data_IF_985477218923
#
_entry.id   IF_985477218923
#
_cell.length_a   1.000
_cell.length_b   1.000
_cell.length_c   1.000
_cell.angle_alpha   90.00
_cell.angle_beta   90.00
_cell.angle_gamma   90.00
#
_symmetry.space_group_name_H-M   'P 1'
#
loop_
_entity.id
_entity.type
_entity.pdbx_description
1 polymer ?
#
# COMPACT_ATOMS: atom_id res chain seq x y z
N UNK A 1 23.04 -20.17 3.03
CA UNK A 1 23.43 -21.00 1.76
C UNK A 1 23.29 -19.51 0.40
N UNK A 2 24.14 -19.25 -0.71
CA UNK A 2 23.01 -17.84 -1.23
C UNK A 2 22.82 -18.67 -2.13
N UNK A 3 21.54 -18.01 -3.13
CA UNK A 3 20.34 -18.54 -3.44
C UNK A 3 20.64 -18.93 -5.14
N UNK A 4 22.08 -18.38 -5.85
CA UNK A 4 22.64 -18.75 -6.53
C UNK A 4 23.80 -19.82 -6.45
N UNK A 5 24.20 -20.41 -5.30
CA UNK A 5 24.79 -21.74 -4.73
C UNK A 5 23.59 -23.05 -5.07
N UNK A 6 22.30 -22.35 -4.57
CA UNK A 6 21.52 -23.48 -5.14
C UNK A 6 20.66 -23.54 -6.37
N UNK A 7 21.19 -22.10 -7.26
CA UNK A 7 20.79 -22.43 -8.02
C UNK A 7 21.72 -23.55 -9.46
N UNK A 8 22.96 -23.13 -8.64
CA UNK A 8 24.66 -24.02 -9.52
C UNK A 8 24.18 -25.68 -9.10
N UNK A 9 23.65 -25.81 -7.54
CA UNK A 9 23.50 -27.66 -7.17
C UNK A 9 22.13 -27.90 -8.05
N UNK A 10 21.23 -27.52 -8.07
CA UNK A 10 20.05 -28.02 -9.37
C UNK A 10 19.97 -27.79 -10.71
N UNK A 11 20.83 -27.09 -11.09
CA UNK A 11 21.65 -27.20 -12.26
C UNK A 11 22.30 -28.37 -12.41
N UNK A 12 23.27 -28.81 -11.99
CA UNK A 12 24.36 -30.10 -11.87
C UNK A 12 23.35 -31.24 -11.67
N UNK A 13 22.06 -30.93 -10.69
CA UNK A 13 20.95 -32.02 -10.02
C UNK A 13 19.94 -32.44 -11.77
N UNK A 14 19.97 -31.85 -12.65
CA UNK A 14 19.82 -31.69 -13.75
C UNK A 14 20.01 -32.44 -14.97
N UNK A 15 21.46 -32.44 -14.75
CA UNK A 15 22.05 -33.30 -15.86
C UNK A 15 22.24 -34.88 -15.76
N UNK A 16 22.30 -35.73 -16.57
CA UNK A 16 22.16 -37.44 -17.04
C UNK A 16 23.64 -36.93 -15.86
N UNK A 17 22.91 -38.81 -15.46
CA UNK A 17 24.46 -39.41 -14.58
C UNK A 17 25.58 -39.65 -15.63
N UNK A 18 26.92 -39.46 -14.83
CA UNK A 18 28.19 -40.47 -15.61
C UNK A 18 29.09 -38.97 -15.23
N UNK A 19 30.32 -39.54 -15.72
CA UNK A 19 31.69 -38.95 -15.84
C UNK A 19 31.97 -37.73 -16.59
N UNK A 20 30.75 -37.84 -17.80
CA UNK A 20 31.13 -36.61 -18.64
C UNK A 20 30.53 -35.10 -18.21
N UNK A 21 30.62 -35.30 -16.75
CA UNK A 21 30.13 -33.75 -15.92
C UNK A 21 30.70 -34.14 -14.75
N UNK A 22 31.84 -34.68 -14.36
CA UNK A 22 32.66 -34.16 -13.28
C UNK A 22 33.64 -33.05 -13.34
N UNK A 23 33.71 -32.02 -12.34
CA UNK A 23 34.51 -30.91 -12.01
C UNK A 23 33.72 -29.69 -12.47
N UNK A 24 34.36 -28.97 -13.18
CA UNK A 24 33.92 -27.38 -12.97
C UNK A 24 33.33 -27.43 -14.72
N UNK A 25 32.00 -26.76 -14.34
CA UNK A 25 31.25 -26.90 -15.46
C UNK A 25 30.97 -25.05 -16.00
N UNK A 26 31.76 -24.51 -16.77
CA UNK A 26 31.73 -23.07 -16.66
C UNK A 26 30.06 -22.47 -17.60
N UNK A 27 29.52 -23.50 -18.29
CA UNK A 27 27.91 -23.64 -18.53
C UNK A 27 27.14 -23.45 -17.53
N UNK A 28 27.20 -24.44 -16.77
CA UNK A 28 25.99 -24.65 -15.37
C UNK A 28 26.62 -23.44 -14.58
N UNK A 29 28.19 -22.82 -14.18
CA UNK A 29 28.24 -22.16 -13.83
C UNK A 29 28.01 -20.44 -13.95
N UNK A 30 27.72 -20.00 -15.60
CA UNK A 30 27.37 -19.13 -16.24
C UNK A 30 25.79 -18.98 -16.29
N UNK A 31 25.38 -20.34 -16.04
CA UNK A 31 23.63 -20.03 -16.24
C UNK A 31 23.11 -19.72 -14.89
N UNK A 32 23.65 -20.12 -13.70
CA UNK A 32 22.76 -19.99 -12.39
C UNK A 32 23.15 -18.45 -11.79
N UNK A 33 24.07 -17.69 -12.21
CA UNK A 33 24.07 -16.56 -11.76
C UNK A 33 22.18 -15.63 -12.91
N UNK A 34 22.19 -15.65 -14.25
CA UNK A 34 21.36 -15.26 -14.53
C UNK A 34 20.01 -15.60 -14.05
N UNK A 35 20.03 -16.74 -13.61
CA UNK A 35 18.88 -17.69 -12.69
C UNK A 35 18.39 -16.78 -11.48
N UNK A 36 19.34 -16.86 -10.76
CA UNK A 36 19.20 -16.16 -9.58
C UNK A 36 19.09 -14.52 -9.29
N UNK A 37 19.50 -13.88 -10.99
CA UNK A 37 18.85 -12.44 -10.98
C UNK A 37 17.50 -12.05 -11.11
N UNK A 38 17.18 -13.40 -12.58
CA UNK A 38 15.57 -13.66 -12.77
C UNK A 38 14.57 -13.96 -11.34
N UNK A 39 15.01 -15.16 -10.39
CA UNK A 39 14.41 -14.75 -9.12
C UNK A 39 14.24 -13.90 -8.35
N UNK A 40 15.45 -13.13 -8.23
CA UNK A 40 15.82 -11.43 -7.41
C UNK A 40 14.14 -10.86 -8.25
N UNK A 41 14.69 -10.48 -9.63
CA UNK A 41 13.22 -9.47 -9.93
C UNK A 41 12.07 -10.46 -10.12
N UNK A 42 11.73 -11.49 -9.94
CA UNK A 42 10.19 -12.44 -9.49
C UNK A 42 9.81 -11.59 -8.16
N UNK A 43 10.77 -11.90 -7.26
CA UNK A 43 10.46 -11.41 -5.42
C UNK A 43 10.09 -9.91 -5.84
N UNK A 44 11.26 -8.84 -6.48
CA UNK A 44 10.89 -7.67 -6.27
C UNK A 44 9.10 -7.43 -6.90
N UNK A 45 9.43 -8.47 -8.27
CA UNK A 45 7.87 -8.07 -8.61
C UNK A 45 6.30 -8.40 -7.53
N UNK A 46 6.77 -9.03 -6.71
CA UNK A 46 5.82 -9.72 -5.22
C UNK A 46 6.09 -8.62 -4.55
N UNK A 47 6.46 -7.62 -4.79
CA UNK A 47 6.77 -6.55 -3.82
C UNK A 47 5.92 -5.57 -3.95
N UNK A 48 5.54 -5.66 -5.36
CA UNK A 48 4.82 -4.38 -6.28
C UNK A 48 3.20 -4.57 -6.19
N UNK A 49 2.74 -6.20 -6.03
CA UNK A 49 1.42 -6.49 -5.98
C UNK A 49 0.85 -5.85 -4.65
N UNK A 50 1.83 -4.94 -3.40
CA UNK A 50 0.59 -4.14 -2.55
C UNK A 50 0.40 -2.89 -2.80
N UNK A 51 -0.07 -1.77 -3.66
CA UNK A 51 -0.09 -0.73 -3.55
C UNK A 51 0.61 0.33 -2.71
N UNK A 52 0.71 -0.53 -1.20
CA UNK A 52 1.41 0.67 0.19
C UNK A 52 2.84 0.40 -0.50
N UNK A 53 3.43 -0.39 -1.24
CA UNK A 53 4.90 -0.80 -0.98
C UNK A 53 5.46 -0.66 -2.43
N UNK A 54 4.59 -0.72 -3.91
CA UNK A 54 4.68 -0.51 -5.29
C UNK A 54 5.47 0.84 -5.59
N UNK A 55 6.79 0.64 -6.30
CA UNK A 55 7.83 1.48 -6.48
C UNK A 55 8.00 1.52 -7.93
N UNK A 56 8.00 0.41 -8.48
CA UNK A 56 8.09 0.20 -10.31
C UNK A 56 6.55 0.69 -11.06
N UNK A 57 5.51 -0.03 -10.38
CA UNK A 57 4.21 0.18 -10.76
C UNK A 57 3.52 1.42 -10.21
N UNK A 58 4.37 2.44 -9.77
CA UNK A 58 3.40 3.03 -8.60
C UNK A 58 2.41 3.78 -9.81
N UNK A 59 3.02 4.69 -10.87
CA UNK A 59 2.50 5.30 -12.15
C UNK A 59 1.29 4.50 -12.11
N UNK A 60 1.13 3.16 -12.42
CA UNK A 60 -0.17 2.58 -13.22
C UNK A 60 -1.07 2.53 -12.05
N UNK A 61 -0.98 2.41 -10.80
CA UNK A 61 -1.87 1.79 -9.47
C UNK A 61 -2.00 3.36 -9.88
N UNK A 62 -1.65 4.73 -9.64
CA UNK A 62 -1.93 5.96 -9.07
C UNK A 62 -2.93 6.18 -10.79
N UNK A 63 -2.79 5.94 -11.65
CA UNK A 63 -3.62 6.03 -12.73
C UNK A 63 -5.27 5.08 -12.59
N UNK A 64 -5.34 4.01 -12.11
CA UNK A 64 -6.22 2.71 -11.96
C UNK A 64 -6.98 3.74 -10.75
N UNK A 65 -6.51 3.91 -9.35
CA UNK A 65 -7.10 4.87 -8.83
C UNK A 65 -7.51 6.13 -8.92
N UNK A 66 -7.20 6.97 -9.95
CA UNK A 66 -7.41 8.70 -10.16
C UNK A 66 -6.80 8.88 -9.11
N UNK A 67 -5.53 8.97 -9.09
CA UNK A 67 -5.00 9.56 -8.34
C UNK A 67 -3.29 10.35 -9.40
N UNK A 68 -2.83 11.94 -9.22
CA UNK A 68 -3.42 12.58 -7.78
C UNK A 68 -4.58 12.98 -7.88
N UNK A 69 -5.33 12.89 -7.01
CA UNK A 69 -6.92 13.74 -7.18
C UNK A 69 -6.83 15.18 -6.81
N UNK A 70 -7.91 15.99 -6.66
CA UNK A 70 -7.90 17.40 -5.79
C UNK A 70 -7.40 17.30 -4.28
N UNK A 71 -7.00 16.50 -3.69
CA UNK A 71 -6.57 16.14 -2.31
C UNK A 71 -5.10 16.09 -2.18
N UNK A 72 -4.82 15.93 -3.44
CA UNK A 72 -3.13 16.14 -3.62
C UNK A 72 -2.58 17.29 -3.17
N UNK A 73 -1.38 17.61 -2.85
CA UNK A 73 -0.96 19.03 -2.66
C UNK A 73 -0.19 19.36 -3.75
N UNK A 74 -0.36 20.61 -4.08
CA UNK A 74 0.73 20.88 -5.24
C UNK A 74 1.90 20.69 -5.13
N UNK A 75 2.83 20.39 -6.08
CA UNK A 75 4.28 20.60 -6.44
C UNK A 75 4.69 19.29 -6.39
N UNK A 76 6.07 18.61 -6.79
CA UNK A 76 6.46 17.28 -6.39
C UNK A 76 6.72 16.61 -5.34
N UNK A 77 6.05 15.41 -5.27
CA UNK A 77 5.92 14.56 -3.87
C UNK A 77 6.78 13.44 -4.22
N UNK A 78 7.27 13.12 -3.12
CA UNK A 78 8.05 11.98 -2.71
C UNK A 78 7.69 10.54 -2.99
N UNK A 79 8.54 9.63 -3.13
CA UNK A 79 7.77 8.49 -3.54
C UNK A 79 6.85 7.87 -2.24
N UNK A 80 7.52 8.39 -1.52
CA UNK A 80 6.61 7.59 0.04
C UNK A 80 5.43 8.25 0.29
N UNK A 81 5.17 9.68 -0.11
CA UNK A 81 3.96 9.96 0.47
C UNK A 81 3.14 9.96 -0.74
N UNK A 82 3.42 9.25 -2.15
CA UNK A 82 2.43 8.90 -3.24
C UNK A 82 2.05 7.40 -2.81
N UNK A 83 2.88 6.46 -2.03
CA UNK A 83 2.90 5.24 -1.57
C UNK A 83 1.66 5.31 -0.53
N UNK A 84 1.89 6.72 0.42
CA UNK A 84 0.91 6.63 1.81
C UNK A 84 -0.13 7.27 0.66
N UNK A 85 -0.51 7.97 -0.09
CA UNK A 85 -2.29 8.17 -0.42
C UNK A 85 -2.47 7.73 -1.18
N UNK A 86 -1.64 6.30 -2.25
CA UNK A 86 -2.25 5.09 -2.90
C UNK A 86 -2.66 4.19 -1.72
N UNK A 87 -2.20 3.81 -0.76
CA UNK A 87 -2.39 3.05 0.41
C UNK A 87 -3.49 3.21 0.88
N UNK A 88 -4.19 4.67 1.11
CA UNK A 88 -5.36 5.72 2.00
C UNK A 88 -6.21 5.37 0.64
N UNK A 89 -6.12 5.20 -0.32
CA UNK A 89 -7.20 5.20 -1.37
C UNK A 89 -7.86 3.52 -1.92
N UNK A 90 -6.03 2.47 -1.99
CA UNK A 90 -6.91 1.54 -1.84
C UNK A 90 -7.16 0.22 -1.00
N UNK A 91 -6.51 0.42 0.30
CA UNK A 91 -6.40 -0.47 1.27
C UNK A 91 -7.57 0.05 2.35
N UNK A 92 -7.69 1.18 2.43
CA UNK A 92 -8.81 1.78 3.67
C UNK A 92 -9.98 1.05 3.42
N UNK A 93 -10.44 0.01 4.46
CA UNK A 93 -11.74 -0.76 4.71
C UNK A 93 -12.10 0.53 5.17
N UNK A 94 -13.35 0.95 4.56
CA UNK A 94 -14.50 1.83 5.45
C UNK A 94 -14.72 1.81 6.28
N UNK A 95 -15.29 2.37 7.16
CA UNK A 95 -16.37 2.53 8.02
C UNK A 95 -17.60 3.55 7.79
N UNK A 96 -18.38 3.22 8.51
CA UNK A 96 -19.56 4.10 9.29
C UNK A 96 -19.93 3.84 10.65
N UNK A 97 -18.62 4.63 11.35
CA UNK A 97 -18.73 4.26 12.96
C UNK A 97 -17.20 5.37 13.54
N UNK A 98 -17.90 5.81 15.13
CA UNK A 98 -16.70 6.76 15.24
C UNK A 98 -15.39 6.60 15.27
N UNK A 99 -15.13 5.55 15.07
CA UNK A 99 -13.66 5.11 15.33
C UNK A 99 -13.21 5.08 13.79
N UNK A 100 -13.84 4.82 12.95
CA UNK A 100 -12.80 5.24 11.51
C UNK A 100 -12.88 6.22 11.19
N UNK A 101 -13.75 7.48 11.26
CA UNK A 101 -13.51 8.81 11.06
C UNK A 101 -12.80 9.01 11.67
N UNK A 102 -12.24 9.24 13.37
CA UNK A 102 -11.29 9.59 14.28
C UNK A 102 -10.29 9.17 13.94
N UNK A 103 -10.21 8.10 13.17
CA UNK A 103 -9.29 7.62 12.20
C UNK A 103 -8.37 8.43 11.18
N UNK A 104 -9.47 8.43 9.77
CA UNK A 104 -8.78 8.99 9.12
C UNK A 104 -8.44 10.87 9.76
N UNK A 105 -9.56 11.18 10.87
CA UNK A 105 -9.16 12.81 11.10
C UNK A 105 -7.66 12.74 11.39
N UNK A 106 -7.27 11.92 12.47
CA UNK A 106 -5.50 11.57 13.16
C UNK A 106 -4.74 11.55 11.81
N UNK A 107 -4.78 10.59 10.92
CA UNK A 107 -4.23 10.75 9.38
C UNK A 107 -3.99 11.62 8.63
N UNK A 108 -4.66 12.77 8.76
CA UNK A 108 -5.28 13.88 8.44
C UNK A 108 -4.05 15.45 9.36
N UNK A 109 -3.59 15.06 10.74
CA UNK A 109 -3.43 15.72 11.50
C UNK A 109 -4.58 16.35 12.71
N UNK A 110 -5.82 15.96 12.14
CA UNK A 110 -6.62 16.37 13.35
C UNK A 110 -7.09 15.77 14.53
N UNK A 111 -5.81 15.73 15.49
CA UNK A 111 -5.52 14.57 16.94
C UNK A 111 -6.44 15.07 17.94
N UNK A 112 -7.10 16.55 17.68
CA UNK A 112 -7.82 17.28 18.29
C UNK A 112 -9.53 17.28 18.13
N UNK A 113 -9.86 16.63 17.27
CA UNK A 113 -10.99 16.77 16.56
C UNK A 113 -11.89 15.99 17.75
N UNK A 114 -12.56 16.35 17.85
CA UNK A 114 -14.39 15.24 17.72
C UNK A 114 -15.38 15.02 17.41
N UNK A 115 -16.05 14.09 17.28
CA UNK A 115 -17.31 13.71 16.21
C UNK A 115 -18.53 13.52 17.45
N UNK A 116 -19.70 13.79 16.77
CA UNK A 116 -20.50 13.80 17.60
C UNK A 116 -21.76 12.99 16.92
N UNK A 117 -22.32 12.18 17.51
CA UNK A 117 -23.57 11.19 16.76
C UNK A 117 -25.13 11.70 17.42
N UNK A 118 -25.81 11.26 16.49
CA UNK A 118 -27.47 11.92 17.14
C UNK A 118 -28.27 10.89 17.07
N UNK A 119 -27.97 9.80 16.75
CA UNK A 119 -28.47 8.58 16.69
C UNK A 119 -29.59 8.24 18.02
N UNK A 120 -29.01 8.95 19.01
CA UNK A 120 -30.10 8.78 20.16
C UNK A 120 -30.48 9.81 21.07
N UNK A 121 -30.52 10.78 20.22
CA UNK A 121 -31.63 11.83 20.38
C UNK A 121 -33.20 12.12 20.46
N UNK A 122 -33.92 12.58 20.47
CA UNK A 122 -35.86 12.70 20.68
C UNK A 122 -35.76 13.90 19.89
N UNK A 123 -35.15 15.05 19.47
CA UNK A 123 -35.41 16.16 18.83
C UNK A 123 -33.95 16.63 18.14
N UNK A 124 -34.04 16.74 17.19
CA UNK A 124 -32.88 17.36 16.01
C UNK A 124 -32.57 18.75 16.46
N UNK A 125 -31.32 18.71 16.72
CA UNK A 125 -30.63 19.92 17.08
C UNK A 125 -30.27 20.65 16.24
N UNK A 126 -30.64 20.90 15.10
CA UNK A 126 -30.64 21.97 14.47
C UNK A 126 -32.11 21.46 13.49
N UNK A 127 -32.94 22.44 13.19
CA UNK A 127 -34.41 22.18 12.33
C UNK A 127 -34.23 22.11 10.88
N UNK A 128 -32.61 22.83 10.28
CA UNK A 128 -32.61 23.02 8.93
C UNK A 128 -31.98 21.62 8.20
N UNK A 129 -31.90 20.59 9.04
CA UNK A 129 -31.13 19.27 8.67
C UNK A 129 -32.17 18.22 8.29
N UNK A 130 -33.37 18.61 8.45
CA UNK A 130 -34.39 18.07 7.85
C UNK A 130 -34.84 16.75 8.52
N UNK A 131 -35.39 15.77 8.03
CA UNK A 131 -35.65 14.55 8.46
C UNK A 131 -34.31 13.36 8.58
N UNK A 132 -33.68 14.02 7.85
CA UNK A 132 -32.23 13.01 7.83
C UNK A 132 -31.02 13.06 8.99
N UNK A 133 -31.58 13.89 9.94
CA UNK A 133 -30.52 14.86 11.24
C UNK A 133 -29.92 13.43 11.81
N UNK A 134 -30.89 12.83 12.15
CA UNK A 134 -30.24 11.70 12.52
C UNK A 134 -28.77 10.27 12.15
N UNK A 135 -29.11 10.95 11.01
CA UNK A 135 -27.91 9.79 10.34
C UNK A 135 -26.85 11.07 9.93
N UNK A 136 -26.63 11.84 10.75
CA UNK A 136 -25.49 13.00 10.32
C UNK A 136 -24.51 12.69 11.57
N UNK A 137 -23.39 13.09 11.37
CA UNK A 137 -22.00 13.39 11.74
C UNK A 137 -21.30 13.92 11.64
N UNK A 138 -21.46 15.00 13.13
CA UNK A 138 -20.68 16.34 13.01
C UNK A 138 -19.13 15.85 13.64
N UNK A 139 -18.46 16.58 12.89
CA UNK A 139 -16.70 16.67 13.16
C UNK A 139 -16.95 18.35 13.67
N UNK A 140 -16.51 18.55 15.06
CA UNK A 140 -15.48 19.58 16.08
C UNK A 140 -13.89 19.18 15.94
N UNK A 141 -13.97 20.87 14.72
CA UNK A 141 -12.42 20.95 14.66
C UNK A 141 -12.23 21.94 15.78
N UNK A 142 -10.96 21.80 16.75
CA UNK A 142 -10.91 23.20 17.50
C UNK A 142 -10.32 23.80 16.81
N UNK A 143 -10.25 25.41 17.13
CA UNK A 143 -9.89 26.60 16.18
C UNK A 143 -8.56 26.96 16.29
N UNK A 144 -7.89 25.87 17.23
CA UNK A 144 -6.45 26.02 17.25
C UNK A 144 -5.60 24.92 16.47
N UNK A 145 -6.69 23.85 16.30
CA UNK A 145 -5.90 22.31 15.37
C UNK A 145 -5.65 23.14 13.87
N UNK A 146 -4.09 23.77 13.94
CA UNK A 146 -3.27 23.96 12.97
C UNK A 146 -2.42 23.12 12.36
N UNK A 147 -2.84 22.56 11.27
CA UNK A 147 -1.61 21.35 10.79
C UNK A 147 -0.63 22.29 10.00
#
# INVERSE_FOLDING_TARGET
>A
MALQDEYTQLLYHLLPEGPAWDGENPLIEGLAPSLNRVHQRADELMAEIDPARTTELIDRYEQLYGLPDSCAPEGVQTLQQRQQRLDAKANVAGGINERFYREQLDALGYTAATIEQFQNLDSTPDPEWGEFWRYYWRVNIPADANI
#
